data_IF_139710998691
#
_entry.id   IF_139710998691
#
_cell.length_a   1.000
_cell.length_b   1.000
_cell.length_c   1.000
_cell.angle_alpha   90.00
_cell.angle_beta   90.00
_cell.angle_gamma   90.00
#
_symmetry.space_group_name_H-M   'P 1'
#
loop_
_entity.id
_entity.type
_entity.pdbx_description
1 polymer ?
#
# COMPACT_ATOMS: atom_id res chain seq x y z
N UNK A 1 -12.49 8.30 19.34
CA UNK A 1 -12.83 8.31 17.97
C UNK A 1 -12.25 6.45 17.24
N UNK A 2 -13.36 6.26 16.66
CA UNK A 2 -12.96 4.85 16.04
C UNK A 2 -13.08 4.84 14.73
N UNK A 3 -12.10 4.41 14.34
CA UNK A 3 -11.88 4.27 12.95
C UNK A 3 -12.29 2.88 12.43
N UNK A 4 -13.37 2.26 11.52
CA UNK A 4 -13.19 1.30 11.00
C UNK A 4 -12.78 0.79 9.61
N UNK A 5 -11.95 -0.26 8.90
CA UNK A 5 -11.23 -0.90 8.23
C UNK A 5 -12.12 -1.36 7.99
N UNK A 6 -12.02 -1.76 6.31
CA UNK A 6 -12.86 -2.51 5.45
C UNK A 6 -12.16 -2.72 4.12
N UNK A 7 -12.78 -3.16 3.39
CA UNK A 7 -11.97 -3.22 1.85
C UNK A 7 -13.04 -2.28 1.23
N UNK A 8 -12.38 -1.24 0.42
CA UNK A 8 -12.68 -0.39 -0.44
C UNK A 8 -14.39 -0.99 -1.66
N UNK A 9 -15.35 -0.33 -1.53
CA UNK A 9 -16.01 -0.72 -2.98
C UNK A 9 -16.12 0.43 -3.38
N UNK A 10 -16.52 0.19 -4.72
CA UNK A 10 -16.62 1.56 -6.14
C UNK A 10 -17.27 2.55 -6.20
N UNK A 11 -18.22 2.70 -4.71
CA UNK A 11 -18.66 3.76 -4.24
C UNK A 11 -17.63 4.92 -3.36
N UNK A 12 -16.42 4.02 -3.10
CA UNK A 12 -15.29 4.96 -2.34
C UNK A 12 -14.28 5.92 -2.89
N UNK A 13 -14.94 5.50 -4.44
CA UNK A 13 -13.76 6.12 -5.86
C UNK A 13 -13.74 7.22 -6.14
N UNK A 14 -14.71 8.02 -5.43
CA UNK A 14 -14.54 9.61 -5.40
C UNK A 14 -13.78 10.21 -4.45
N UNK A 15 -13.52 9.43 -3.33
CA UNK A 15 -13.02 9.88 -2.01
C UNK A 15 -11.53 9.61 -1.95
N UNK A 16 -11.24 8.17 -2.39
CA UNK A 16 -10.09 7.50 -3.00
C UNK A 16 -9.43 8.91 -3.72
N UNK A 17 -9.91 8.89 -5.07
CA UNK A 17 -9.29 10.18 -5.90
C UNK A 17 -8.83 10.97 -5.59
N UNK A 18 -9.62 11.79 -4.46
CA UNK A 18 -9.16 13.13 -3.60
C UNK A 18 -8.35 12.96 -2.80
N UNK A 19 -8.38 11.60 -1.77
CA UNK A 19 -7.32 11.37 -1.09
C UNK A 19 -5.94 11.56 -1.83
N UNK A 20 -5.85 10.71 -3.05
CA UNK A 20 -4.27 10.43 -3.99
C UNK A 20 -4.09 11.95 -4.23
N UNK A 21 -5.16 12.71 -4.77
CA UNK A 21 -5.05 14.06 -4.73
C UNK A 21 -4.11 14.77 -4.00
N UNK A 22 -4.72 14.42 -2.78
CA UNK A 22 -4.10 15.39 -1.13
C UNK A 22 -3.34 14.99 -0.86
N UNK A 23 -2.45 13.90 -1.41
CA UNK A 23 -0.94 13.02 -1.24
C UNK A 23 -0.08 13.37 -2.02
N UNK A 24 -0.37 13.36 -3.65
CA UNK A 24 0.23 14.39 -4.71
C UNK A 24 0.31 16.25 -4.27
N UNK A 25 -0.32 16.50 -3.59
CA UNK A 25 -0.61 18.08 -3.81
C UNK A 25 1.00 18.08 -2.38
N UNK A 26 0.65 17.06 -1.32
CA UNK A 26 2.00 17.18 0.04
C UNK A 26 3.49 16.97 -0.62
N UNK A 27 3.22 15.52 -1.91
CA UNK A 27 4.77 15.63 -2.44
C UNK A 27 5.28 16.34 -2.90
N UNK A 28 4.51 16.86 -4.08
CA UNK A 28 4.78 18.09 -5.07
C UNK A 28 4.93 19.11 -4.74
N UNK A 29 4.04 19.87 -3.42
CA UNK A 29 4.19 21.23 -2.85
C UNK A 29 3.73 22.07 -4.16
N UNK A 30 2.18 21.68 -5.05
CA UNK A 30 1.66 22.27 -5.96
C UNK A 30 -0.08 21.91 -5.49
N UNK A 31 -1.03 22.82 -6.30
CA UNK A 31 -2.41 22.65 -6.13
C UNK A 31 -2.60 21.59 -7.75
N UNK A 32 -1.54 21.88 -8.27
CA UNK A 32 -1.80 21.67 -9.77
C UNK A 32 -1.69 20.30 -10.24
N UNK A 33 -2.22 19.35 -9.63
CA UNK A 33 -2.30 17.69 -10.04
C UNK A 33 -3.32 16.65 -10.78
N UNK A 34 -2.51 16.22 -11.41
CA UNK A 34 -3.50 15.02 -12.11
C UNK A 34 -3.77 14.12 -10.88
N UNK A 35 -4.54 14.07 -10.79
CA UNK A 35 -5.41 12.43 -10.27
C UNK A 35 -5.15 11.10 -11.05
N UNK A 36 -5.74 10.29 -10.48
CA UNK A 36 -6.29 9.35 -11.21
C UNK A 36 -6.52 9.24 -12.82
N UNK A 37 -6.57 8.56 -13.75
CA UNK A 37 -7.45 8.78 -15.03
C UNK A 37 -8.40 8.09 -14.98
N UNK A 38 -9.94 8.27 -15.58
CA UNK A 38 -11.20 7.99 -15.78
C UNK A 38 -10.81 6.29 -15.70
N UNK A 39 -11.75 5.59 -14.74
CA UNK A 39 -12.02 4.61 -15.15
C UNK A 39 -10.43 3.05 -14.50
N UNK A 40 -9.63 4.00 -13.98
CA UNK A 40 -8.23 3.56 -13.40
C UNK A 40 -8.49 2.58 -12.32
N UNK A 41 -9.43 3.13 -11.31
CA UNK A 41 -10.14 2.43 -9.79
C UNK A 41 -10.52 1.47 -10.15
N UNK A 42 -11.13 1.01 -11.02
CA UNK A 42 -12.22 -0.06 -11.96
C UNK A 42 -11.35 -1.33 -11.59
N UNK A 43 -10.32 -1.74 -11.66
CA UNK A 43 -8.92 -2.46 -11.42
C UNK A 43 -9.13 -3.23 -9.91
N UNK A 44 -9.64 -2.47 -9.41
CA UNK A 44 -9.37 -2.80 -8.25
C UNK A 44 -11.04 -3.30 -7.63
N UNK A 45 -11.71 -3.00 -7.73
CA UNK A 45 -13.31 -3.58 -7.81
C UNK A 45 -13.56 -5.15 -8.79
N UNK A 46 -12.97 -5.39 -9.63
CA UNK A 46 -12.70 -6.70 -10.71
C UNK A 46 -12.41 -7.80 -9.65
N UNK A 47 -12.45 -9.15 -10.71
CA UNK A 47 -12.05 -9.91 -9.84
C UNK A 47 -10.44 -10.82 -9.99
N UNK A 48 -9.66 -9.39 -9.76
CA UNK A 48 -7.87 -9.54 -10.44
C UNK A 48 -7.47 -10.02 -8.96
N UNK A 49 -7.83 -10.12 -7.91
CA UNK A 49 -7.08 -10.15 -6.62
C UNK A 49 -6.76 -8.32 -5.97
N UNK A 50 -6.35 -7.49 -7.05
CA UNK A 50 -5.62 -6.09 -6.67
C UNK A 50 -7.06 -5.49 -6.00
N UNK A 51 -7.20 -5.12 -4.80
CA UNK A 51 -8.10 -4.22 -3.57
C UNK A 51 -7.47 -2.93 -2.92
N UNK A 52 -8.42 -2.77 -2.78
CA UNK A 52 -7.85 -0.82 -1.81
C UNK A 52 -8.34 -1.20 -0.07
N UNK A 53 -8.05 -1.17 0.54
CA UNK A 53 -8.63 -1.04 2.20
C UNK A 53 -8.23 0.35 2.21
N UNK A 54 -9.59 1.21 2.75
CA UNK A 54 -10.18 2.11 3.81
C UNK A 54 -9.86 1.84 4.88
N UNK A 55 -9.84 3.35 5.67
CA UNK A 55 -10.11 3.69 7.19
C UNK A 55 -10.82 4.76 6.62
N UNK A 56 -12.22 4.56 7.85
CA UNK A 56 -13.48 5.35 7.74
C UNK A 56 -13.46 6.23 9.19
N UNK A 57 -13.50 7.42 9.43
CA UNK A 57 -13.81 8.11 10.51
C UNK A 57 -15.09 8.78 10.41
N UNK A 58 -16.65 7.79 11.30
CA UNK A 58 -17.96 8.23 11.37
C UNK A 58 -18.14 7.30 9.73
N UNK A 59 -18.98 8.50 8.37
CA UNK A 59 -19.20 7.76 7.46
C UNK A 59 -18.20 8.49 6.19
N UNK A 60 -16.86 8.88 6.70
CA UNK A 60 -15.93 9.50 5.84
C UNK A 60 -14.40 8.75 5.39
N UNK A 61 -14.28 8.29 4.31
CA UNK A 61 -13.32 7.44 4.18
C UNK A 61 -11.81 9.12 4.34
N UNK A 62 -11.04 8.45 5.08
CA UNK A 62 -10.02 9.64 5.76
C UNK A 62 -8.56 8.80 5.70
N UNK A 63 -8.48 7.49 4.71
CA UNK A 63 -7.39 6.44 4.32
C UNK A 63 -7.63 5.32 3.73
N UNK A 64 -6.41 5.32 2.69
CA UNK A 64 -6.84 4.23 1.84
C UNK A 64 -5.38 3.77 1.52
N UNK A 65 -5.04 2.06 1.07
CA UNK A 65 -3.66 1.75 1.04
C UNK A 65 -4.38 0.86 -0.43
N UNK A 66 -4.03 1.22 -1.42
CA UNK A 66 -4.06 0.14 -2.92
C UNK A 66 -2.91 -0.83 -2.89
N UNK A 67 -3.46 -2.44 -3.10
CA UNK A 67 -2.61 -3.47 -3.20
C UNK A 67 -2.67 -4.16 -4.75
N UNK A 68 -1.48 -4.25 -4.81
CA UNK A 68 -1.64 -4.44 -6.73
C UNK A 68 -0.85 -6.43 -6.22
N UNK A 69 -1.91 -7.47 -6.91
CA UNK A 69 -1.60 -8.87 -7.05
C UNK A 69 -0.54 -9.68 -8.21
N UNK A 70 1.11 -9.34 -7.66
CA UNK A 70 2.05 -10.03 -8.58
C UNK A 70 2.19 -11.52 -8.55
N UNK A 71 1.07 -12.51 -8.46
CA UNK A 71 0.78 -14.20 -8.24
C UNK A 71 1.85 -14.61 -8.44
N UNK A 72 2.45 -14.79 -9.59
CA UNK A 72 3.05 -15.15 -10.43
C UNK A 72 5.10 -15.05 -9.83
N UNK A 73 4.70 -13.76 -9.86
CA UNK A 73 6.25 -13.53 -9.26
C UNK A 73 6.18 -13.52 -7.88
N UNK A 74 5.40 -14.16 -7.00
CA UNK A 74 5.10 -14.38 -5.45
C UNK A 74 5.25 -12.87 -4.59
N UNK A 75 4.71 -11.95 -5.06
CA UNK A 75 4.94 -10.70 -4.10
C UNK A 75 3.29 -9.64 -4.42
N UNK A 76 2.99 -9.20 -3.13
CA UNK A 76 2.17 -8.09 -3.62
C UNK A 76 2.58 -6.91 -3.52
N UNK A 77 2.05 -5.77 -4.44
CA UNK A 77 2.72 -4.29 -4.31
C UNK A 77 1.78 -3.51 -3.08
N UNK A 78 2.65 -2.80 -2.08
CA UNK A 78 1.64 -1.41 -1.79
C UNK A 78 1.93 -0.25 -2.70
N UNK A 79 1.15 0.32 -3.26
CA UNK A 79 1.17 1.08 -4.32
C UNK A 79 1.12 2.54 -3.31
N UNK A 80 -0.28 2.88 -4.12
CA UNK A 80 -0.90 4.38 -3.66
C UNK A 80 -1.55 3.91 -1.59
N UNK A 81 -0.62 5.06 -0.95
CA UNK A 81 -0.87 4.77 0.84
C UNK A 81 -1.11 6.50 0.99
N UNK A 82 -2.26 6.80 1.47
CA UNK A 82 -2.75 7.88 1.80
C UNK A 82 -3.39 7.90 3.48
N UNK A 83 -3.14 9.21 4.33
CA UNK A 83 -4.03 9.20 5.12
C UNK A 83 -3.54 10.72 5.39
N UNK A 84 -5.17 11.01 5.56
CA UNK A 84 -5.29 12.69 5.45
C UNK A 84 -4.97 13.40 6.61
N UNK A 85 -4.96 14.77 6.43
CA UNK A 85 -3.57 15.01 7.16
C UNK A 85 -4.29 15.39 9.13
N UNK A 86 -5.48 15.34 9.03
CA UNK A 86 -5.76 15.61 10.36
C UNK A 86 -6.13 14.36 11.19
N UNK A 87 -5.74 13.22 10.37
CA UNK A 87 -6.06 11.93 10.70
C UNK A 87 -4.52 10.99 11.08
N UNK A 88 -3.55 11.88 10.94
CA UNK A 88 -1.93 11.31 10.62
C UNK A 88 -1.45 11.06 11.90
N UNK A 89 -0.38 10.39 12.58
CA UNK A 89 -0.37 9.54 13.75
C UNK A 89 -0.76 9.07 14.79
N UNK A 90 -2.42 8.80 14.42
CA UNK A 90 -3.20 7.84 14.93
C UNK A 90 -2.97 6.66 14.66
N UNK A 91 -1.97 5.72 14.55
CA UNK A 91 -2.07 4.76 13.87
C UNK A 91 -2.41 3.95 12.55
N UNK A 92 -3.34 4.60 12.21
CA UNK A 92 -4.68 4.33 10.91
C UNK A 92 -3.45 3.64 10.03
N UNK A 93 -2.27 4.17 9.25
CA UNK A 93 -1.34 3.44 8.67
C UNK A 93 -1.16 2.17 8.70
N UNK A 94 -0.37 1.66 10.24
CA UNK A 94 0.02 0.83 10.71
C UNK A 94 -0.79 -0.39 10.43
N UNK A 95 -2.18 0.31 10.47
CA UNK A 95 -3.23 -0.86 10.64
C UNK A 95 -3.51 -1.14 8.98
N UNK A 96 -3.59 -0.24 8.42
CA UNK A 96 -3.62 -0.40 6.74
C UNK A 96 -2.77 -1.82 6.29
N UNK A 97 -1.44 -1.35 6.53
CA UNK A 97 -0.71 -2.00 6.74
C UNK A 97 -0.88 -3.72 6.86
N UNK A 98 -0.84 -3.66 8.07
CA UNK A 98 -1.10 -5.51 8.62
C UNK A 98 -2.47 -5.95 7.88
N UNK A 99 -3.60 -5.03 7.35
CA UNK A 99 -4.22 -5.83 6.72
C UNK A 99 -4.06 -6.00 5.26
N UNK A 100 -2.64 -5.40 4.60
CA UNK A 100 -2.69 -5.94 3.46
C UNK A 100 -1.49 -7.39 3.62
N UNK A 101 -0.72 -7.21 5.06
CA UNK A 101 -0.17 -7.96 5.52
C UNK A 101 -0.79 -9.42 5.49
N UNK A 102 -1.66 -9.35 6.36
CA UNK A 102 -2.74 -10.57 6.70
C UNK A 102 -3.74 -11.09 5.42
N UNK A 103 -4.03 -9.81 4.23
CA UNK A 103 -4.23 -10.42 2.76
C UNK A 103 -3.60 -10.86 2.49
N UNK A 104 -2.20 -10.92 2.15
CA UNK A 104 -1.33 -11.64 1.31
C UNK A 104 -1.25 -12.80 2.13
N UNK A 105 -0.91 -13.26 3.25
CA UNK A 105 -0.48 -14.56 4.31
C UNK A 105 -2.13 -15.39 3.42
N UNK A 106 -3.38 -14.48 3.53
CA UNK A 106 -4.52 -15.28 3.14
C UNK A 106 -4.35 -15.39 1.64
N UNK A 107 -3.86 -15.07 0.76
CA UNK A 107 -3.76 -15.59 -0.47
C UNK A 107 -2.81 -16.49 -0.75
N UNK A 108 -1.75 -16.47 0.12
CA UNK A 108 -0.52 -17.70 0.44
C UNK A 108 0.80 -16.68 -0.55
N UNK A 109 0.55 -15.54 -0.47
CA UNK A 109 1.79 -14.96 -1.42
C UNK A 109 3.01 -14.62 0.00
N UNK A 110 3.98 -14.72 -0.49
CA UNK A 110 5.60 -14.97 0.49
C UNK A 110 6.00 -13.63 0.77
N UNK A 111 5.78 -12.59 0.16
CA UNK A 111 6.23 -11.35 -0.16
C UNK A 111 5.47 -10.01 0.06
N UNK A 112 5.67 -9.08 0.71
CA UNK A 112 5.15 -7.79 0.45
C UNK A 112 6.12 -6.60 -0.24
N UNK A 113 5.89 -5.95 -1.24
CA UNK A 113 6.93 -5.09 -2.08
C UNK A 113 6.39 -3.98 -1.98
N UNK A 114 7.82 -2.24 -1.49
CA UNK A 114 6.93 -1.07 -1.46
C UNK A 114 8.13 -0.03 -2.25
N UNK A 115 7.85 0.97 -3.13
CA UNK A 115 8.76 2.19 -2.74
C UNK A 115 8.35 3.09 -1.58
N UNK A 116 9.69 3.24 -1.23
CA UNK A 116 9.44 4.40 -0.27
C UNK A 116 10.35 5.77 -0.68
N UNK A 117 9.69 6.74 -0.85
CA UNK A 117 11.19 8.17 -1.17
C UNK A 117 11.63 8.49 -0.33
N UNK A 118 12.93 8.88 -0.67
CA UNK A 118 13.87 8.99 0.47
C UNK A 118 13.83 10.16 1.44
N UNK A 119 13.53 11.26 0.74
CA UNK A 119 12.65 12.71 1.45
C UNK A 119 11.34 11.33 2.49
N UNK A 120 11.20 10.87 2.42
CA UNK A 120 9.48 10.20 2.93
C UNK A 120 10.14 9.76 4.20
N UNK A 121 10.77 9.94 5.40
CA UNK A 121 11.31 9.36 6.30
C UNK A 121 10.63 9.29 6.88
N UNK A 122 9.37 9.91 7.79
CA UNK A 122 8.08 8.83 8.24
C UNK A 122 7.58 7.58 7.86
N UNK A 123 7.77 7.72 6.66
CA UNK A 123 7.08 6.82 6.11
C UNK A 123 8.41 5.38 6.05
N UNK A 124 9.95 5.62 5.29
CA UNK A 124 10.62 4.72 5.77
C UNK A 124 10.74 4.48 7.10
N UNK A 125 10.74 5.20 8.38
CA UNK A 125 10.82 4.89 9.44
C UNK A 125 9.56 3.81 9.82
N UNK A 126 8.58 3.95 9.32
CA UNK A 126 7.11 2.97 9.80
C UNK A 126 7.45 1.33 9.21
N UNK A 127 7.77 1.87 7.81
CA UNK A 127 8.26 0.22 7.30
C UNK A 127 9.28 -0.35 7.62
N UNK A 128 10.21 0.29 8.37
CA UNK A 128 11.56 -0.04 8.98
C UNK A 128 10.93 -1.01 10.54
N UNK A 129 10.07 -0.38 11.04
CA UNK A 129 9.42 -0.75 12.29
C UNK A 129 8.53 -2.05 12.63
N UNK A 130 8.04 -1.85 10.55
CA UNK A 130 7.20 -3.39 10.42
C UNK A 130 7.81 -4.12 9.85
N UNK A 131 9.21 -4.02 9.60
CA UNK A 131 10.03 -5.12 9.78
C UNK A 131 10.19 -5.67 7.77
N UNK A 132 10.07 -3.88 7.34
CA UNK A 132 10.61 -4.36 5.80
C UNK A 132 12.28 -3.54 6.18
N UNK A 133 12.40 -4.14 4.83
CA UNK A 133 13.62 -4.03 5.03
C UNK A 133 14.14 -3.09 3.39
N UNK A 134 15.25 -2.58 3.31
CA UNK A 134 15.28 -1.99 1.61
C UNK A 134 16.27 -3.08 1.20
N UNK A 135 15.64 -3.53 -0.07
CA UNK A 135 16.14 -4.29 -1.26
C UNK A 135 17.13 -3.66 -1.80
N UNK A 136 16.70 -2.67 -2.62
CA UNK A 136 17.70 -1.77 -3.72
C UNK A 136 17.73 -0.14 -3.05
N UNK A 137 18.36 0.33 -3.65
CA UNK A 137 18.33 1.70 -4.30
C UNK A 137 18.02 2.49 -5.35
N UNK A 138 17.56 2.87 -5.63
CA UNK A 138 16.46 3.13 -7.03
C UNK A 138 16.60 4.90 -7.25
N UNK A 139 17.84 5.72 -6.57
CA UNK A 139 17.96 7.04 -6.37
C UNK A 139 17.52 7.48 -5.23
N UNK A 140 16.44 8.51 -6.21
CA UNK A 140 15.57 8.66 -5.46
C UNK A 140 14.52 8.32 -4.08
N UNK A 141 14.42 6.99 -4.22
CA UNK A 141 13.46 6.13 -3.77
C UNK A 141 14.26 4.82 -3.46
N UNK A 142 13.91 3.96 -2.11
CA UNK A 142 14.37 2.83 -1.98
C UNK A 142 12.90 2.05 -2.09
N UNK A 143 13.29 0.56 -3.03
CA UNK A 143 12.77 -0.17 -2.73
C UNK A 143 12.72 -1.17 -1.77
N UNK A 144 11.83 -1.44 -0.74
CA UNK A 144 11.71 -1.71 0.56
C UNK A 144 10.68 -3.78 0.20
N UNK A 145 11.25 -4.55 1.10
CA UNK A 145 10.35 -5.91 1.03
C UNK A 145 10.42 -6.74 2.72
N UNK A 146 9.56 -6.73 2.47
CA UNK A 146 9.10 -8.02 4.02
C UNK A 146 8.40 -9.31 2.91
N UNK A 147 9.01 -10.08 3.91
CA UNK A 147 8.98 -11.89 3.44
C UNK A 147 8.20 -11.86 4.68
N UNK A 148 6.80 -13.08 4.56
CA UNK A 148 6.03 -13.46 5.21
C UNK A 148 6.65 -15.16 5.82
N UNK A 149 6.76 -15.51 7.24
CA UNK A 149 7.28 -16.59 6.91
C UNK A 149 6.21 -17.72 6.83
N UNK A 150 6.21 -18.79 5.98
CA UNK A 150 5.76 -19.78 5.89
C UNK A 150 5.57 -20.41 6.95
N UNK A 151 4.18 -21.03 7.84
CA UNK A 151 4.15 -21.97 8.46
C UNK A 151 3.81 -22.99 7.37
N UNK A 152 4.99 -23.64 7.52
CA UNK A 152 5.81 -24.87 7.15
C UNK A 152 6.86 -24.75 5.78
N UNK A 153 7.74 -25.57 6.29
CA UNK A 153 8.86 -25.97 5.15
C UNK A 153 8.56 -25.53 3.59
N UNK A 154 9.32 -24.14 3.25
CA UNK A 154 10.24 -24.31 2.19
C UNK A 154 11.08 -24.00 2.55
N UNK A 155 11.76 -24.94 1.46
CA UNK A 155 13.45 -24.25 1.19
C UNK A 155 13.53 -23.24 0.35
N UNK A 156 15.16 -22.33 1.56
CA UNK A 156 15.33 -21.12 0.83
C UNK A 156 15.66 -20.97 -0.23
N UNK A 157 15.16 -20.38 -1.02
CA UNK A 157 15.71 -20.47 -2.72
C UNK A 157 15.20 -20.01 -3.65
N UNK A 158 13.72 -20.28 -3.69
CA UNK A 158 12.92 -19.85 -5.11
C UNK A 158 11.70 -19.19 -5.22
N UNK A 159 12.12 -17.81 -4.82
CA UNK A 159 12.02 -16.59 -4.96
C UNK A 159 13.41 -15.77 -5.52
N UNK A 160 13.08 -15.51 -6.52
CA UNK A 160 13.72 -14.89 -7.73
C UNK A 160 13.69 -13.41 -7.56
N UNK A 161 14.49 -12.77 -6.89
CA UNK A 161 14.07 -11.27 -6.62
C UNK A 161 14.06 -10.21 -7.70
N UNK A 162 15.11 -10.45 -9.17
CA UNK A 162 15.43 -9.53 -9.90
C UNK A 162 14.13 -9.41 -10.73
N UNK A 163 12.58 -9.73 -10.67
CA UNK A 163 11.44 -9.17 -11.02
C UNK A 163 10.35 -8.31 -10.58
N UNK A 164 11.29 -7.83 -8.86
CA UNK A 164 10.72 -7.43 -8.05
C UNK A 164 10.42 -5.74 -8.62
N UNK A 165 9.31 -5.17 -9.79
CA UNK A 165 9.40 -3.87 -10.19
C UNK A 165 10.82 -3.30 -10.79
N UNK A 166 10.79 -4.01 -12.03
CA UNK A 166 11.12 -2.79 -13.63
C UNK A 166 10.72 -1.48 -13.68
#
# INVERSE_FOLDING_TARGET
MDFVYRKAESSDSPRIAELFKEMLRTIYHTNDVKGYEDGYLNRFFSDGGDLIYVAELGKEVVAFLSIEVYKEDGYIYLDDFSVTAECRNKGIGTKLISLAEDYSESIGIPAIVLHVEKTNEGAYQLYRKLGYRDHEDQGNRILMVKELRKQGNMKPGELTPARWTD
#
